data_IF_318554161912
#
_entry.id   IF_318554161912
#
_cell.length_a   1.000
_cell.length_b   1.000
_cell.length_c   1.000
_cell.angle_alpha   90.00
_cell.angle_beta   90.00
_cell.angle_gamma   90.00
#
_symmetry.space_group_name_H-M   'P 1'
#
loop_
_entity.id
_entity.type
_entity.pdbx_description
1 polymer ?
#
# COMPACT_ATOMS: atom_id res chain seq x y z
N UNK A 1 6.49 -19.15 -31.72
CA UNK A 1 5.74 -19.76 -30.77
C UNK A 1 5.90 -19.54 -29.39
N UNK A 2 6.32 -18.06 -28.62
CA UNK A 2 6.91 -18.51 -27.20
C UNK A 2 5.62 -18.58 -26.33
N UNK A 3 6.31 -19.79 -25.46
CA UNK A 3 5.38 -19.96 -24.37
C UNK A 3 5.65 -18.95 -23.09
N UNK A 4 4.22 -18.63 -23.20
CA UNK A 4 3.86 -17.51 -22.05
C UNK A 4 4.24 -18.25 -20.67
N UNK A 5 5.31 -18.13 -19.59
CA UNK A 5 5.88 -19.29 -18.36
C UNK A 5 5.50 -18.06 -17.19
N UNK A 6 4.26 -18.72 -17.10
CA UNK A 6 3.36 -17.55 -15.73
C UNK A 6 3.97 -18.33 -14.92
N UNK A 7 5.00 -17.31 -14.19
CA UNK A 7 5.58 -17.47 -12.86
C UNK A 7 4.76 -17.39 -11.66
N UNK A 8 4.41 -17.98 -10.87
CA UNK A 8 3.39 -17.99 -9.63
C UNK A 8 4.52 -17.46 -8.62
N UNK A 9 4.59 -16.98 -8.08
CA UNK A 9 5.70 -16.49 -7.07
C UNK A 9 4.60 -16.41 -5.71
N UNK A 10 5.06 -17.52 -5.17
CA UNK A 10 4.48 -17.53 -3.75
C UNK A 10 5.15 -16.44 -3.16
N UNK A 11 5.20 -15.60 -2.70
CA UNK A 11 5.15 -14.43 -1.32
C UNK A 11 5.40 -15.43 0.03
N UNK A 12 5.68 -16.59 0.55
CA UNK A 12 6.39 -16.91 1.79
C UNK A 12 6.57 -15.76 2.56
N UNK A 13 6.43 -14.75 3.19
CA UNK A 13 6.89 -14.20 4.48
C UNK A 13 6.01 -14.58 5.75
N UNK A 14 6.84 -15.36 6.82
CA UNK A 14 6.36 -15.39 7.52
C UNK A 14 6.35 -14.46 8.76
N UNK A 15 5.14 -13.65 8.93
CA UNK A 15 5.03 -12.38 10.29
C UNK A 15 4.82 -13.45 11.72
N UNK A 16 6.35 -13.22 12.35
CA UNK A 16 6.01 -13.79 13.75
C UNK A 16 4.74 -12.83 14.50
N UNK A 17 3.83 -13.09 15.01
CA UNK A 17 3.00 -12.17 15.56
C UNK A 17 3.34 -12.35 17.39
N UNK A 18 3.88 -11.47 17.96
CA UNK A 18 4.01 -11.57 19.11
C UNK A 18 2.74 -11.26 20.16
N UNK A 19 1.95 -11.51 20.70
CA UNK A 19 0.74 -12.02 21.48
C UNK A 19 1.35 -11.42 22.64
N UNK A 20 1.24 -10.08 22.84
CA UNK A 20 1.03 -8.91 24.49
C UNK A 20 0.02 -9.33 24.96
N UNK A 21 -0.10 -10.01 26.19
CA UNK A 21 -1.40 -10.08 27.03
C UNK A 21 -0.96 -8.57 28.03
N UNK A 22 -1.65 -7.83 27.97
CA UNK A 22 -2.18 -7.39 29.33
C UNK A 22 -2.88 -6.86 29.94
N UNK A 23 -3.33 -7.50 30.78
CA UNK A 23 -4.68 -7.75 31.92
C UNK A 23 -4.58 -6.53 33.18
N UNK A 24 -6.15 -5.92 33.21
CA UNK A 24 -6.47 -5.63 33.95
C UNK A 24 -6.90 -3.96 34.72
N UNK A 25 -7.78 -3.64 35.38
CA UNK A 25 -7.79 -2.59 36.17
C UNK A 25 -9.17 -1.62 36.16
N UNK A 26 -10.46 -2.51 36.66
CA UNK A 26 -11.72 -1.71 37.00
C UNK A 26 -11.40 -0.67 38.00
N UNK A 27 -12.19 0.19 37.70
CA UNK A 27 -13.09 0.90 39.26
C UNK A 27 -14.02 1.99 38.20
N UNK A 28 -14.56 2.28 38.99
CA UNK A 28 -15.86 2.74 39.38
C UNK A 28 -16.24 4.30 39.53
N UNK A 29 -16.69 5.05 39.40
CA UNK A 29 -17.46 6.16 40.20
C UNK A 29 -18.15 6.83 39.40
N UNK A 30 -19.23 7.47 38.85
CA UNK A 30 -20.68 7.51 39.56
C UNK A 30 -20.29 9.66 39.57
N UNK A 31 -21.39 10.23 38.99
CA UNK A 31 -21.42 11.55 38.80
C UNK A 31 -22.38 12.26 37.80
N UNK A 32 -23.91 12.61 38.23
CA UNK A 32 -24.82 13.12 37.63
C UNK A 32 -24.64 14.03 37.56
N UNK A 33 -24.82 14.95 36.52
CA UNK A 33 -25.53 16.41 36.47
C UNK A 33 -26.03 16.68 35.14
N UNK A 34 -27.60 16.86 34.88
CA UNK A 34 -28.46 17.34 33.75
C UNK A 34 -27.99 18.71 34.23
N UNK A 35 -28.16 19.04 32.56
CA UNK A 35 -28.37 20.63 32.00
C UNK A 35 -28.79 20.48 30.15
N UNK A 36 -30.12 20.86 29.97
CA UNK A 36 -30.66 20.85 28.80
C UNK A 36 -29.84 21.51 27.58
N UNK A 37 -30.22 21.56 26.34
CA UNK A 37 -31.09 21.94 25.19
C UNK A 37 -29.74 22.06 23.91
N UNK A 38 -29.98 21.52 23.05
CA UNK A 38 -30.82 22.07 21.73
C UNK A 38 -30.69 21.04 20.76
N UNK A 39 -31.48 20.12 19.71
CA UNK A 39 -31.21 19.24 18.87
C UNK A 39 -30.33 20.00 17.75
N UNK A 40 -29.12 20.01 17.87
CA UNK A 40 -28.67 19.90 16.16
C UNK A 40 -28.73 18.75 15.72
N UNK A 41 -28.76 18.57 14.81
CA UNK A 41 -29.46 17.56 13.72
C UNK A 41 -28.10 17.18 13.50
N UNK A 42 -28.21 16.25 12.88
CA UNK A 42 -26.64 15.24 12.81
C UNK A 42 -26.46 15.57 11.98
N UNK A 43 -25.05 16.38 12.43
CA UNK A 43 -24.08 16.43 11.69
C UNK A 43 -23.81 14.55 11.17
N UNK A 44 -23.77 14.39 9.86
CA UNK A 44 -23.31 13.28 9.47
C UNK A 44 -21.47 13.30 9.57
N UNK A 45 -21.00 13.31 10.76
CA UNK A 45 -19.44 13.26 10.61
C UNK A 45 -19.39 11.39 10.27
N UNK A 46 -19.21 11.22 8.94
CA UNK A 46 -18.71 9.93 8.37
C UNK A 46 -17.46 10.59 9.03
N UNK A 47 -16.49 10.69 9.97
CA UNK A 47 -15.61 10.37 10.20
C UNK A 47 -14.50 8.65 9.87
N UNK A 48 -14.76 8.96 8.44
CA UNK A 48 -13.86 7.51 8.36
C UNK A 48 -12.73 7.84 8.92
N UNK A 49 -12.59 6.18 9.68
CA UNK A 49 -10.67 6.03 10.17
C UNK A 49 -9.86 5.60 9.27
N UNK A 50 -9.93 6.68 8.81
CA UNK A 50 -8.63 6.30 7.68
C UNK A 50 -7.66 5.29 7.92
N UNK A 51 -7.18 5.29 9.15
CA UNK A 51 -6.30 4.47 9.31
C UNK A 51 -6.95 2.83 8.87
N UNK A 52 -8.19 2.80 9.53
CA UNK A 52 -8.83 1.47 9.28
C UNK A 52 -8.93 1.46 8.10
N UNK A 53 -9.78 2.22 7.24
CA UNK A 53 -9.65 2.08 5.95
C UNK A 53 -8.11 1.84 5.39
N UNK A 54 -7.09 2.19 5.07
CA UNK A 54 -6.03 1.81 4.74
C UNK A 54 -5.52 0.53 4.80
N UNK A 55 -5.78 0.27 6.02
CA UNK A 55 -5.49 -1.47 6.50
C UNK A 55 -6.28 -2.39 5.80
N UNK A 56 -7.93 -1.93 6.23
CA UNK A 56 -8.22 -3.06 5.44
C UNK A 56 -8.43 -2.92 4.03
N UNK A 57 -7.52 -1.60 2.86
CA UNK A 57 -7.70 -1.93 1.73
C UNK A 57 -6.01 -2.64 1.82
N UNK A 58 -4.96 -2.67 2.20
CA UNK A 58 -3.97 -3.25 2.46
C UNK A 58 -4.23 -5.51 2.42
N UNK A 59 -5.17 -5.40 3.22
CA UNK A 59 -5.72 -6.61 3.76
C UNK A 59 -6.57 -7.33 2.33
N UNK A 60 -7.22 -6.28 1.51
CA UNK A 60 -7.93 -6.68 0.76
C UNK A 60 -6.90 -7.18 -0.97
N UNK A 61 -6.15 -6.38 -1.05
CA UNK A 61 -4.63 -6.48 -2.00
C UNK A 61 -4.01 -7.56 -1.62
N UNK A 62 -3.35 -7.61 -0.41
CA UNK A 62 -2.90 -9.31 0.34
C UNK A 62 -3.87 -10.10 -0.41
N UNK A 63 -5.55 -10.52 -0.04
CA UNK A 63 -6.18 -11.43 -0.57
C UNK A 63 -6.28 -11.50 -2.09
N UNK A 64 -5.79 -10.58 -3.07
CA UNK A 64 -5.72 -10.62 -4.75
C UNK A 64 -7.13 -10.15 -4.84
N UNK A 65 -7.56 -9.17 -3.89
CA UNK A 65 -8.75 -8.45 -4.22
C UNK A 65 -8.83 -6.89 -4.72
N UNK A 66 -8.12 -7.11 -5.63
CA UNK A 66 -7.46 -5.70 -6.14
C UNK A 66 -7.79 -4.40 -6.03
N UNK A 67 -9.05 -4.86 -6.65
CA UNK A 67 -10.13 -3.85 -7.57
C UNK A 67 -10.84 -3.50 -6.00
N UNK A 68 -10.96 -4.23 -4.90
CA UNK A 68 -12.00 -3.57 -4.05
C UNK A 68 -10.82 -2.99 -2.99
N UNK A 69 -9.21 -3.09 -2.96
CA UNK A 69 -8.70 -2.53 -2.21
C UNK A 69 -8.19 -1.07 -2.63
N UNK A 70 -8.09 -0.97 -4.07
CA UNK A 70 -8.00 0.04 -5.03
C UNK A 70 -9.17 1.27 -4.56
N UNK A 71 -10.18 0.61 -4.83
CA UNK A 71 -11.67 1.46 -4.43
C UNK A 71 -11.59 1.91 -2.81
N UNK A 72 -11.36 1.51 -1.59
CA UNK A 72 -11.11 1.88 -0.62
C UNK A 72 -9.96 3.04 -0.62
N UNK A 73 -8.77 2.85 -1.58
CA UNK A 73 -7.99 3.45 -1.54
C UNK A 73 -7.68 4.83 -2.02
N UNK A 74 -8.65 5.25 -3.45
CA UNK A 74 -8.72 6.30 -4.07
C UNK A 74 -9.89 6.88 -2.95
N UNK A 75 -11.12 6.35 -2.28
CA UNK A 75 -12.01 7.00 -1.06
C UNK A 75 -11.71 8.25 -0.12
N UNK A 76 -9.60 7.35 0.54
CA UNK A 76 -9.18 8.03 1.23
C UNK A 76 -7.82 9.02 0.82
N UNK A 77 -7.43 9.00 -0.71
CA UNK A 77 -6.48 9.68 -1.01
C UNK A 77 -6.81 10.81 -0.77
N UNK A 78 -7.74 11.46 -0.47
CA UNK A 78 -7.51 13.32 -0.49
C UNK A 78 -7.78 13.81 1.58
N UNK A 79 -7.73 12.61 2.25
CA UNK A 79 -7.69 12.39 3.25
C UNK A 79 -6.43 12.80 4.15
N UNK A 80 -6.65 13.23 5.57
CA UNK A 80 -5.20 13.67 5.92
C UNK A 80 -4.52 12.16 6.57
N UNK A 81 -3.43 11.70 5.99
CA UNK A 81 -2.95 10.55 6.37
C UNK A 81 -2.57 10.33 7.89
N UNK A 82 -3.12 9.53 8.65
CA UNK A 82 -3.37 9.18 10.54
C UNK A 82 -2.60 7.56 10.41
N UNK A 83 -1.48 7.43 10.99
CA UNK A 83 -1.41 6.15 11.35
C UNK A 83 -0.77 5.30 9.73
N UNK A 84 -0.32 6.13 8.49
CA UNK A 84 0.65 5.33 7.44
C UNK A 84 1.13 6.74 6.79
N UNK A 85 2.08 6.01 5.67
CA UNK A 85 2.35 7.35 4.95
C UNK A 85 1.65 7.35 3.97
N UNK A 86 1.70 8.84 3.20
CA UNK A 86 1.23 8.23 2.15
C UNK A 86 1.71 8.00 0.78
N UNK A 87 2.88 8.43 0.92
CA UNK A 87 3.89 7.38 -0.09
C UNK A 87 3.27 6.09 0.14
N UNK A 88 3.03 5.23 0.86
CA UNK A 88 2.67 3.59 1.18
C UNK A 88 1.31 3.79 0.63
N UNK A 89 0.46 4.23 0.70
CA UNK A 89 -0.57 4.58 0.17
C UNK A 89 -0.69 4.61 -1.53
N UNK A 90 -0.10 5.40 -2.10
CA UNK A 90 0.25 5.19 -3.50
C UNK A 90 0.78 4.27 -4.27
N UNK A 91 1.55 3.93 -3.45
CA UNK A 91 2.70 2.50 -3.64
C UNK A 91 1.46 1.32 -3.76
N UNK A 92 0.17 1.49 -2.60
CA UNK A 92 -0.47 0.00 -2.84
C UNK A 92 -1.80 0.05 -4.12
N UNK A 93 -1.97 1.98 -3.97
CA UNK A 93 -2.73 2.00 -5.37
C UNK A 93 -2.04 1.75 -6.59
N UNK A 94 -0.70 2.00 -6.70
CA UNK A 94 0.31 1.50 -8.22
C UNK A 94 -0.12 0.51 -8.03
N UNK A 95 0.39 -0.75 -6.74
CA UNK A 95 0.41 -1.67 -7.40
C UNK A 95 -1.08 -2.64 -7.71
N UNK A 96 -2.15 -2.77 -6.90
CA UNK A 96 -3.35 -2.52 -6.92
C UNK A 96 -3.88 -2.29 -8.32
N UNK A 97 -3.63 -1.17 -9.22
CA UNK A 97 -3.82 -0.71 -10.52
C UNK A 97 -3.32 -1.93 -11.43
N UNK A 98 -1.93 -2.05 -11.18
CA UNK A 98 -1.24 -3.10 -11.98
C UNK A 98 -1.58 -4.83 -12.03
N UNK A 99 -1.81 -4.86 -10.75
CA UNK A 99 -2.33 -6.70 -10.74
C UNK A 99 -3.90 -7.06 -11.20
N UNK A 100 -4.59 -6.19 -11.40
CA UNK A 100 -5.73 -6.26 -11.73
C UNK A 100 -5.68 -7.36 -12.68
N UNK A 101 -7.25 -8.13 -12.83
CA UNK A 101 -7.47 -9.12 -14.42
C UNK A 101 -7.29 -8.12 -15.77
N UNK A 102 -7.54 -6.84 -15.71
CA UNK A 102 -7.36 -5.86 -16.53
C UNK A 102 -6.59 -4.88 -16.11
N UNK A 103 -5.11 -4.55 -16.15
CA UNK A 103 -4.25 -4.15 -15.52
C UNK A 103 -4.02 -2.33 -16.26
N UNK A 104 -4.51 -1.36 -15.10
CA UNK A 104 -3.99 -0.36 -15.50
C UNK A 104 -2.80 0.16 -15.62
N UNK A 105 -1.93 0.08 -16.21
CA UNK A 105 -0.22 0.26 -16.20
C UNK A 105 -0.06 2.01 -16.37
N UNK A 106 -0.91 2.99 -16.76
CA UNK A 106 -1.19 4.39 -17.10
C UNK A 106 -1.16 4.61 -15.32
N UNK A 107 -1.90 4.56 -14.91
CA UNK A 107 -2.61 4.59 -13.20
C UNK A 107 -1.79 4.28 -12.47
N UNK A 108 -1.21 3.21 -12.89
CA UNK A 108 -0.30 1.98 -11.85
C UNK A 108 1.30 3.06 -11.67
N UNK A 109 1.80 3.70 -13.14
CA UNK A 109 2.83 4.72 -13.14
C UNK A 109 2.25 6.20 -12.66
N UNK A 110 1.35 6.62 -13.09
CA UNK A 110 1.36 7.11 -11.96
C UNK A 110 1.47 7.51 -10.39
N UNK A 111 0.75 6.30 -10.17
CA UNK A 111 0.91 5.92 -8.41
C UNK A 111 2.08 6.04 -7.86
N UNK A 112 2.68 4.89 -8.39
CA UNK A 112 4.27 5.03 -8.26
C UNK A 112 5.23 6.27 -7.78
N UNK A 113 5.04 7.02 -9.45
CA UNK A 113 5.59 7.96 -9.59
C UNK A 113 4.68 9.34 -8.34
N UNK A 114 3.85 9.64 -8.13
CA UNK A 114 3.70 10.07 -7.21
C UNK A 114 3.79 9.65 -5.54
N UNK A 115 4.14 8.59 -5.26
CA UNK A 115 4.60 7.86 -4.48
C UNK A 115 6.45 8.35 -4.10
N UNK A 116 6.84 8.22 -5.18
CA UNK A 116 8.21 8.70 -5.58
C UNK A 116 8.56 9.96 -5.28
N UNK A 117 7.97 10.51 -5.87
CA UNK A 117 7.85 12.28 -5.26
C UNK A 117 7.78 12.46 -3.79
N UNK A 118 6.80 11.82 -3.29
CA UNK A 118 7.08 12.22 -1.46
C UNK A 118 7.97 11.43 -0.78
N UNK A 119 8.40 10.38 -0.76
CA UNK A 119 9.91 9.60 -0.62
C UNK A 119 10.24 9.59 -2.04
N UNK A 120 11.40 9.33 -2.16
CA UNK A 120 12.13 9.26 -3.08
C UNK A 120 12.85 8.22 -3.05
N UNK A 121 12.82 7.31 -2.14
CA UNK A 121 14.08 6.66 -1.46
C UNK A 121 12.89 5.49 -0.98
N UNK A 122 11.48 5.39 -1.62
CA UNK A 122 10.35 4.06 -1.39
C UNK A 122 10.58 2.93 -2.08
N UNK A 123 11.42 2.19 -1.30
CA UNK A 123 11.80 0.90 -1.69
C UNK A 123 10.90 0.29 -2.34
N UNK A 124 9.93 0.06 -1.75
CA UNK A 124 8.71 -0.42 -2.81
C UNK A 124 8.17 -0.01 -3.85
N UNK A 125 8.21 1.48 -4.49
CA UNK A 125 7.83 2.02 -5.32
C UNK A 125 9.03 1.94 -6.30
N UNK A 126 10.09 2.05 -6.18
CA UNK A 126 11.29 1.83 -7.02
C UNK A 126 11.19 0.53 -7.21
N UNK A 127 10.98 -0.75 -7.05
CA UNK A 127 10.99 -2.14 -7.38
C UNK A 127 9.60 -1.94 -8.23
N UNK A 128 8.59 -2.13 -7.64
CA UNK A 128 7.05 -1.83 -8.48
C UNK A 128 6.92 -1.37 -9.69
N UNK A 129 7.91 -0.01 -9.80
CA UNK A 129 7.42 0.61 -11.23
C UNK A 129 8.82 -0.40 -11.78
N UNK A 130 9.64 -0.48 -11.69
CA UNK A 130 10.83 -1.19 -12.18
C UNK A 130 9.99 -2.14 -13.21
N UNK A 131 9.40 -2.96 -12.22
CA UNK A 131 9.02 -4.11 -12.56
C UNK A 131 8.00 -3.94 -13.72
N UNK A 132 6.93 -2.77 -13.47
CA UNK A 132 6.02 -2.25 -14.78
C UNK A 132 6.56 -1.67 -15.92
N UNK A 133 7.70 -0.76 -15.66
CA UNK A 133 8.88 -0.56 -16.79
C UNK A 133 9.36 -2.01 -17.71
N UNK A 134 9.54 -3.13 -17.23
CA UNK A 134 10.01 -4.18 -17.61
C UNK A 134 9.08 -4.82 -18.44
N UNK A 135 7.66 -5.13 -17.88
CA UNK A 135 6.24 -5.14 -18.12
C UNK A 135 5.76 -5.05 -19.27
N UNK A 136 6.54 -3.03 -19.75
CA UNK A 136 5.77 -2.66 -20.36
C UNK A 136 7.08 -2.29 -21.56
N UNK A 137 7.98 -3.14 -21.62
CA UNK A 137 9.32 -2.92 -22.84
C UNK A 137 9.96 -1.93 -22.27
N UNK A 138 10.01 -1.54 -21.62
CA UNK A 138 10.89 0.04 -20.96
C UNK A 138 12.33 -0.59 -20.59
N UNK A 139 12.79 -1.51 -20.33
CA UNK A 139 13.74 -1.86 -19.81
C UNK A 139 15.15 -0.98 -19.32
N UNK A 140 15.09 -0.16 -19.99
CA UNK A 140 16.31 0.93 -19.85
C UNK A 140 16.05 1.69 -18.97
N UNK A 141 14.57 2.13 -18.91
CA UNK A 141 14.10 2.65 -17.23
C UNK A 141 14.14 1.94 -15.77
N UNK A 142 13.45 0.49 -16.37
CA UNK A 142 13.60 -0.51 -14.98
C UNK A 142 14.90 -0.89 -14.54
N UNK A 143 16.26 -0.87 -15.14
CA UNK A 143 17.64 -0.42 -15.15
C UNK A 143 18.11 0.58 -14.23
N UNK A 144 17.59 2.06 -14.62
CA UNK A 144 17.90 2.70 -13.66
C UNK A 144 17.36 2.76 -12.49
N UNK A 145 15.59 2.56 -12.59
CA UNK A 145 15.21 2.01 -10.99
C UNK A 145 16.17 0.77 -9.54
N UNK A 146 16.64 -0.31 -10.69
CA UNK A 146 17.56 -1.28 -9.95
C UNK A 146 18.89 -0.68 -9.42
N UNK A 147 19.36 0.60 -10.12
CA UNK A 147 20.57 0.68 -10.25
C UNK A 147 20.17 1.69 -8.74
N UNK A 148 19.23 2.39 -8.90
CA UNK A 148 18.38 3.53 -7.49
C UNK A 148 18.25 2.04 -6.51
N UNK A 149 18.03 1.38 -6.53
CA UNK A 149 17.19 0.66 -5.76
C UNK A 149 18.44 -0.35 -4.95
N UNK A 150 19.78 -0.58 -5.85
CA UNK A 150 20.76 -1.04 -4.90
C UNK A 150 21.35 0.13 -4.65
N UNK A 151 21.46 1.31 -4.39
CA UNK A 151 21.98 2.22 -3.75
C UNK A 151 21.08 2.62 -2.64
N UNK A 152 19.98 2.54 -2.46
CA UNK A 152 19.02 2.91 -1.56
C UNK A 152 18.61 1.78 -0.44
N UNK A 153 18.90 0.70 -0.95
CA UNK A 153 18.18 -0.71 0.05
C UNK A 153 19.44 -1.24 0.19
N UNK A 154 20.12 -1.63 -1.01
CA UNK A 154 21.51 -2.43 -0.97
C UNK A 154 21.20 -3.46 -2.00
N UNK A 155 22.26 -4.05 -2.70
CA UNK A 155 22.18 -5.33 -3.82
C UNK A 155 21.74 -6.46 -2.68
N UNK A 156 21.41 -6.74 -1.66
CA UNK A 156 21.12 -7.68 -0.53
C UNK A 156 20.00 -8.21 -0.39
N UNK A 157 19.09 -6.81 -0.42
CA UNK A 157 17.70 -6.55 -0.41
C UNK A 157 16.90 -7.50 -1.04
N UNK A 158 15.95 -8.21 -0.47
CA UNK A 158 14.67 -8.80 -1.71
C UNK A 158 14.33 -8.07 -2.78
N UNK A 159 13.36 -7.10 -2.66
CA UNK A 159 13.28 -6.04 -3.40
C UNK A 159 14.34 -5.72 -4.59
N UNK A 160 15.85 -6.03 -4.28
CA UNK A 160 16.74 -5.47 -5.36
C UNK A 160 16.80 -6.85 -6.26
N UNK A 161 17.04 -8.12 -5.57
CA UNK A 161 17.11 -9.39 -5.97
C UNK A 161 16.01 -9.59 -6.82
N UNK A 162 14.28 -9.24 -6.72
CA UNK A 162 13.46 -9.50 -6.91
C UNK A 162 14.00 -9.10 -8.52
N UNK A 163 13.79 -7.08 -8.67
CA UNK A 163 14.17 -6.50 -9.69
C UNK A 163 14.99 -7.16 -10.77
N UNK A 164 16.35 -7.34 -10.24
CA UNK A 164 17.30 -7.96 -10.86
C UNK A 164 17.18 -9.42 -11.10
N UNK A 165 16.74 -10.24 -10.91
CA UNK A 165 16.47 -11.44 -11.81
C UNK A 165 15.52 -11.38 -12.84
N UNK A 166 14.40 -10.65 -12.48
CA UNK A 166 13.72 -10.10 -13.70
C UNK A 166 13.86 -9.29 -15.00
N UNK A 167 15.06 -9.08 -14.49
CA UNK A 167 15.98 -8.14 -15.82
C UNK A 167 16.93 -8.73 -16.45
N UNK A 168 17.59 -10.22 -15.53
CA UNK A 168 18.58 -10.72 -16.08
C UNK A 168 18.14 -12.73 -16.29
#
# INVERSE_FOLDING_TARGET
MKTLLTLIFILSSTLSYSAGTDSGGNSSSGGNSSSSNDPKGPSSNNNVDVNIEYHRAKKLIYKKEYAKGLKILENIEDEKPFGYKKADLYNYMGFASRKQKNPNYENAENYYLKALSLDGDHIGALEYLGELYFETNREDMARSLLDRLGIVAGESSNEYKELYNLLN
#
